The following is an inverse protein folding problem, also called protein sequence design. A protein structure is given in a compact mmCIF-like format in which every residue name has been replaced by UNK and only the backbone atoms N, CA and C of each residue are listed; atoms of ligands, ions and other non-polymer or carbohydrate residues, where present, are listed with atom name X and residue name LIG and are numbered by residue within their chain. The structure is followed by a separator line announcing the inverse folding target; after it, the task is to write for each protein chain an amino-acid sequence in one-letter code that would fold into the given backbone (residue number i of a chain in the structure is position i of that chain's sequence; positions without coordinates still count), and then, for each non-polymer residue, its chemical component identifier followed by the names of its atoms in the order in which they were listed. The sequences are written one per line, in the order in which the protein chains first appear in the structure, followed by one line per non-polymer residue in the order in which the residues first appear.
data_IF_996231153115
#
_entry.id   IF_996231153115
#
_cell.length_a   1.000
_cell.length_b   1.000
_cell.length_c   1.000
_cell.angle_alpha   90.00
_cell.angle_beta   90.00
_cell.angle_gamma   90.00
#
_symmetry.space_group_name_H-M   'P 1'
#
loop_
_entity.id
_entity.type
_entity.pdbx_description
1 polymer ?
#
# COMPACT_ATOMS: atom_id res chain seq x y z
N UNK A 1 -7.21 -5.59 -9.75
CA UNK A 1 -6.46 -4.16 -9.83
C UNK A 1 -5.45 -4.92 -10.18
N UNK A 2 -4.63 -4.90 -10.90
CA UNK A 2 -2.92 -5.05 -11.62
C UNK A 2 -1.96 -4.66 -10.70
N UNK A 3 -1.69 -3.68 -9.69
CA UNK A 3 -1.01 -3.28 -9.30
C UNK A 3 -1.02 -3.10 -7.57
N UNK A 4 -1.76 -4.02 -7.00
CA UNK A 4 -1.51 -4.17 -5.75
C UNK A 4 -0.61 -5.67 -5.17
N UNK A 5 -0.26 -5.03 -3.69
CA UNK A 5 1.16 -6.37 -3.57
C UNK A 5 0.14 -7.56 -2.99
N UNK A 6 0.53 -8.52 -2.73
CA UNK A 6 0.02 -9.66 -2.58
C UNK A 6 1.13 -9.78 -1.23
N UNK A 7 0.52 -9.51 0.10
CA UNK A 7 0.98 -10.64 1.24
C UNK A 7 0.74 -11.80 2.05
N UNK A 8 1.77 -12.27 2.59
CA UNK A 8 1.84 -13.54 3.03
C UNK A 8 2.86 -13.28 4.24
N UNK A 9 1.86 -13.43 5.85
CA UNK A 9 2.66 -13.72 6.83
C UNK A 9 3.34 -14.20 7.18
N UNK A 10 4.90 -14.62 7.30
CA UNK A 10 4.98 -15.64 8.19
C UNK A 10 5.10 -15.50 9.88
N UNK A 11 3.80 -16.89 10.48
CA UNK A 11 4.03 -16.48 11.80
C UNK A 11 5.39 -17.52 12.59
N UNK A 12 6.12 -16.75 13.46
CA UNK A 12 7.18 -17.51 14.46
C UNK A 12 6.97 -17.14 15.47
N UNK A 13 6.84 -18.50 16.00
CA UNK A 13 6.73 -18.12 17.50
C UNK A 13 8.13 -18.30 18.24
N UNK A 14 8.43 -17.62 19.60
CA UNK A 14 9.76 -17.47 19.66
C UNK A 14 9.37 -18.20 21.29
N UNK A 15 10.40 -18.92 22.29
CA UNK A 15 10.30 -19.18 23.64
C UNK A 15 11.71 -18.91 23.82
N UNK A 16 11.73 -18.63 25.46
CA UNK A 16 13.04 -18.58 26.46
C UNK A 16 12.87 -19.80 26.99
N UNK A 17 14.36 -20.37 27.28
CA UNK A 17 14.55 -21.46 27.58
C UNK A 17 14.11 -21.59 29.17
N UNK A 18 14.13 -20.33 29.87
CA UNK A 18 13.58 -20.58 31.38
C UNK A 18 11.87 -20.31 31.29
N UNK A 19 10.92 -20.66 30.15
CA UNK A 19 9.93 -20.66 30.21
C UNK A 19 9.33 -22.05 29.50
N UNK A 20 8.06 -22.52 29.71
CA UNK A 20 7.63 -23.73 29.21
C UNK A 20 7.69 -23.37 27.49
N UNK A 21 8.09 -24.05 27.04
CA UNK A 21 7.86 -24.24 25.17
C UNK A 21 7.04 -24.28 24.81
N UNK A 22 5.94 -25.45 25.68
CA UNK A 22 4.52 -26.01 25.36
C UNK A 22 3.50 -24.55 25.58
N UNK A 23 3.67 -23.61 26.44
CA UNK A 23 2.78 -22.74 26.33
C UNK A 23 3.33 -21.61 25.17
N UNK A 24 4.19 -21.71 24.71
CA UNK A 24 4.30 -20.90 23.17
C UNK A 24 3.44 -21.99 21.88
N UNK A 25 4.08 -22.83 21.79
CA UNK A 25 3.16 -24.15 21.16
C UNK A 25 1.51 -24.04 21.31
N UNK A 26 1.00 -23.70 22.30
CA UNK A 26 -0.06 -24.09 22.54
C UNK A 26 -0.59 -22.74 22.13
N UNK A 27 -0.03 -21.29 22.43
CA UNK A 27 -0.65 -20.36 22.30
C UNK A 27 -0.35 -20.09 20.99
N UNK A 28 1.10 -20.34 19.80
CA UNK A 28 0.73 -20.18 18.51
C UNK A 28 -0.70 -21.06 17.88
N UNK A 29 -0.83 -22.10 18.44
CA UNK A 29 -1.72 -22.98 17.43
C UNK A 29 -3.23 -22.31 17.94
N UNK A 30 -3.77 -22.13 19.27
CA UNK A 30 -4.47 -21.16 19.60
C UNK A 30 -4.75 -19.62 18.25
N UNK A 31 -3.63 -19.12 18.31
CA UNK A 31 -3.88 -17.94 17.44
C UNK A 31 -4.12 -17.93 15.59
N UNK A 32 -2.97 -19.66 15.64
CA UNK A 32 -3.57 -19.80 14.18
C UNK A 32 -5.34 -20.02 13.86
N UNK A 33 -5.74 -20.81 14.57
CA UNK A 33 -6.94 -21.06 14.75
C UNK A 33 -8.00 -19.87 14.94
N UNK A 34 -7.37 -19.14 15.84
CA UNK A 34 -8.55 -18.15 15.98
C UNK A 34 -8.26 -16.99 14.40
N UNK A 35 -6.92 -16.75 14.18
CA UNK A 35 -7.23 -15.95 12.66
C UNK A 35 -7.88 -16.60 11.69
N UNK A 36 -7.67 -18.15 11.46
CA UNK A 36 -8.37 -18.95 10.04
C UNK A 36 -9.69 -19.08 10.51
N UNK A 37 -10.56 -19.07 11.93
CA UNK A 37 -11.51 -19.08 12.10
C UNK A 37 -12.70 -17.46 11.18
N UNK A 38 -11.42 -16.82 11.89
CA UNK A 38 -12.48 -14.98 11.50
C UNK A 38 -12.00 -14.15 9.95
N UNK A 39 -10.36 -15.15 9.21
CA UNK A 39 -9.98 -14.41 8.34
C UNK A 39 -9.08 -15.38 7.16
N UNK A 40 -9.38 -15.14 5.56
CA UNK A 40 -8.25 -15.75 4.87
C UNK A 40 -7.04 -16.57 5.85
N UNK A 41 -7.46 -18.44 5.50
CA UNK A 41 -5.93 -18.86 5.61
C UNK A 41 -5.02 -18.27 4.88
N UNK A 42 -4.86 -18.02 3.63
CA UNK A 42 -3.77 -17.63 2.62
C UNK A 42 -3.24 -16.91 3.12
N UNK A 43 -3.48 -15.52 3.92
CA UNK A 43 -3.06 -14.52 4.30
C UNK A 43 -1.08 -14.87 5.66
N UNK A 44 -1.83 -15.88 6.14
CA UNK A 44 -0.71 -16.60 6.85
C UNK A 44 -0.11 -17.53 6.40
N UNK A 45 1.02 -17.97 7.23
CA UNK A 45 1.77 -18.83 7.22
C UNK A 45 2.51 -19.41 8.45
N UNK A 46 1.94 -20.85 9.22
CA UNK A 46 1.90 -21.21 10.77
C UNK A 46 4.11 -21.63 10.04
N UNK A 47 4.96 -21.27 10.55
CA UNK A 47 6.32 -21.50 11.09
C UNK A 47 6.40 -22.57 11.62
N UNK A 48 6.94 -24.28 11.21
CA UNK A 48 6.51 -25.14 11.64
C UNK A 48 7.93 -25.41 12.59
N UNK A 49 8.93 -25.23 12.19
CA UNK A 49 10.31 -24.37 13.57
C UNK A 49 9.16 -24.70 14.65
N UNK A 50 9.27 -25.22 15.63
CA UNK A 50 8.47 -25.13 16.87
C UNK A 50 8.45 -24.13 17.41
N UNK A 51 9.99 -23.86 18.08
CA UNK A 51 10.12 -22.08 18.89
C UNK A 51 11.29 -22.01 18.23
N UNK A 52 11.44 -20.53 17.78
CA UNK A 52 12.77 -19.54 17.98
C UNK A 52 13.26 -19.38 19.63
N UNK A 53 14.24 -20.51 19.84
CA UNK A 53 15.13 -20.72 21.57
C UNK A 53 16.26 -19.87 20.70
N UNK A 54 16.67 -19.96 19.80
CA UNK A 54 18.03 -19.81 19.42
C UNK A 54 18.54 -19.29 17.69
N UNK A 55 20.24 -19.01 18.14
CA UNK A 55 19.98 -18.35 16.57
C UNK A 55 19.84 -19.32 15.45
N UNK A 56 20.41 -20.85 15.88
CA UNK A 56 20.01 -21.94 15.13
C UNK A 56 18.58 -22.42 14.64
N UNK A 57 17.48 -22.12 15.31
CA UNK A 57 16.44 -21.86 15.29
C UNK A 57 16.06 -21.27 14.40
N UNK A 58 16.33 -19.81 14.68
CA UNK A 58 16.62 -18.27 13.95
C UNK A 58 16.55 -19.04 12.66
N UNK A 59 17.52 -19.19 12.05
CA UNK A 59 18.40 -19.72 10.61
C UNK A 59 17.16 -20.47 9.72
N UNK A 60 16.74 -21.54 10.73
CA UNK A 60 15.75 -22.61 10.27
C UNK A 60 14.58 -21.68 10.11
N UNK A 61 13.81 -21.33 11.22
CA UNK A 61 12.88 -20.32 10.37
C UNK A 61 12.75 -19.48 9.71
N UNK A 62 13.39 -18.61 9.33
CA UNK A 62 14.26 -17.39 8.23
C UNK A 62 13.94 -18.30 6.52
N UNK A 63 14.77 -19.85 6.76
CA UNK A 63 14.79 -20.54 5.24
C UNK A 63 13.59 -21.19 5.59
N UNK A 64 12.91 -21.75 6.18
CA UNK A 64 11.22 -22.22 6.18
C UNK A 64 10.34 -21.33 5.48
N UNK A 65 10.27 -19.92 6.26
CA UNK A 65 8.99 -18.90 5.99
C UNK A 65 9.18 -18.35 4.82
N UNK A 66 10.59 -18.49 4.14
CA UNK A 66 11.56 -18.12 2.48
C UNK A 66 10.80 -18.67 1.62
N UNK A 67 11.24 -20.65 1.73
CA UNK A 67 10.35 -21.26 1.22
C UNK A 67 9.25 -21.04 1.47
N UNK A 68 8.22 -21.10 2.44
CA UNK A 68 6.73 -20.84 1.68
C UNK A 68 6.44 -19.54 1.44
N UNK A 69 7.31 -18.83 0.62
CA UNK A 69 7.12 -17.87 -0.29
C UNK A 69 6.37 -16.59 0.60
N UNK A 70 6.61 -16.11 2.22
CA UNK A 70 6.46 -15.20 2.73
C UNK A 70 7.21 -13.71 2.55
N UNK A 71 6.33 -13.04 2.51
CA UNK A 71 7.10 -11.51 2.35
C UNK A 71 6.92 -10.49 3.86
N UNK A 72 6.17 -11.05 4.05
CA UNK A 72 6.07 -10.29 5.49
C UNK A 72 6.05 -11.35 6.40
N UNK A 73 6.34 -10.74 8.10
CA UNK A 73 6.77 -11.82 9.33
C UNK A 73 6.31 -11.01 10.46
N UNK A 74 5.64 -12.51 11.16
CA UNK A 74 5.28 -11.86 12.70
C UNK A 74 5.84 -12.82 13.20
N UNK A 75 6.76 -12.02 14.37
CA UNK A 75 7.13 -12.54 15.48
C UNK A 75 6.29 -12.56 16.71
N UNK A 76 5.85 -13.73 17.62
CA UNK A 76 4.93 -14.16 17.72
C UNK A 76 5.67 -14.38 19.66
N UNK A 77 5.68 -13.93 21.05
CA UNK A 77 6.14 -14.02 21.65
C UNK A 77 4.81 -14.64 22.68
N UNK A 78 4.75 -16.11 22.64
CA UNK A 78 4.27 -16.94 23.49
C UNK A 78 4.50 -17.11 24.61
N UNK A 79 5.61 -16.22 25.09
CA UNK A 79 6.41 -16.12 26.49
C UNK A 79 7.49 -15.21 26.54
N UNK A 80 8.41 -15.15 27.16
CA UNK A 80 8.97 -13.98 27.33
C UNK A 80 10.09 -13.62 26.07
N UNK A 81 10.48 -14.45 25.26
CA UNK A 81 11.19 -14.95 24.24
C UNK A 81 13.04 -14.27 23.92
N UNK A 82 13.31 -15.02 23.33
CA UNK A 82 15.74 -14.75 23.51
C UNK A 82 15.69 -13.73 22.98
N UNK A 83 15.38 -12.55 23.70
CA UNK A 83 16.14 -11.09 23.19
C UNK A 83 17.04 -10.81 21.95
N UNK A 84 18.20 -12.01 21.34
CA UNK A 84 18.75 -11.82 20.48
C UNK A 84 18.37 -12.51 19.18
N UNK A 85 17.64 -13.53 19.36
CA UNK A 85 17.49 -14.70 18.10
C UNK A 85 15.79 -13.80 17.67
N UNK A 86 15.30 -13.19 18.82
CA UNK A 86 13.82 -12.98 17.44
C UNK A 86 14.29 -11.73 17.28
N UNK A 87 15.18 -10.88 17.92
CA UNK A 87 15.59 -9.35 16.71
C UNK A 87 15.93 -9.70 15.71
N UNK A 88 17.24 -10.43 15.87
CA UNK A 88 18.15 -11.22 14.56
C UNK A 88 17.25 -11.63 13.85
N UNK A 89 16.19 -12.55 13.70
CA UNK A 89 14.88 -12.88 12.91
C UNK A 89 14.34 -11.94 12.02
N UNK A 90 14.34 -10.64 13.10
CA UNK A 90 13.66 -9.54 12.26
C UNK A 90 14.42 -8.81 11.42
N UNK A 91 15.97 -8.39 11.59
CA UNK A 91 17.00 -8.10 11.32
C UNK A 91 16.93 -8.73 9.96
N UNK A 92 17.43 -9.84 10.03
CA UNK A 92 17.58 -11.00 8.58
C UNK A 92 16.89 -11.07 8.08
N UNK A 93 15.40 -10.88 8.19
CA UNK A 93 13.97 -11.08 7.40
C UNK A 93 14.23 -9.55 6.57
N UNK A 94 14.24 -10.29 5.13
CA UNK A 94 13.94 -9.05 4.11
C UNK A 94 12.51 -8.89 3.90
N UNK A 95 11.92 -7.37 4.07
CA UNK A 95 10.03 -6.88 4.03
C UNK A 95 9.94 -6.66 5.24
N UNK A 96 8.50 -6.30 5.23
CA UNK A 96 7.94 -5.62 6.34
C UNK A 96 7.86 -6.69 7.90
N UNK A 97 8.13 -6.01 8.36
CA UNK A 97 8.01 -6.82 10.18
C UNK A 97 6.80 -6.44 11.18
N UNK A 98 6.60 -7.56 11.95
CA UNK A 98 5.75 -6.70 13.36
C UNK A 98 6.19 -7.61 14.26
N UNK A 99 5.69 -7.57 15.67
CA UNK A 99 6.19 -8.27 16.92
C UNK A 99 4.30 -7.86 17.82
N UNK A 100 3.80 -8.92 17.98
CA UNK A 100 3.05 -9.12 18.69
C UNK A 100 3.35 -10.11 20.25
N UNK A 101 2.71 -9.93 21.51
CA UNK A 101 2.79 -10.94 22.55
C UNK A 101 1.20 -11.38 23.04
N UNK A 102 1.54 -12.43 23.48
CA UNK A 102 0.54 -13.56 24.26
C UNK A 102 0.37 -12.71 25.66
N UNK A 103 -0.96 -12.69 26.10
CA UNK A 103 -1.23 -11.88 27.32
C UNK A 103 -1.66 -13.53 28.63
N UNK A 104 -1.18 -13.26 29.35
CA UNK A 104 -2.08 -14.25 30.18
C UNK A 104 -3.39 -14.56 30.36
N UNK A 105 -3.94 -16.01 30.22
CA UNK A 105 -4.88 -16.53 29.64
C UNK A 105 -6.20 -16.12 31.37
N UNK A 106 -5.32 -16.24 32.61
CA UNK A 106 -5.88 -16.39 33.45
C UNK A 106 -5.14 -15.67 34.93
N UNK A 107 -6.27 -14.82 36.09
CA UNK A 107 -5.16 -14.53 37.12
C UNK A 107 -4.55 -15.83 37.66
N UNK A 108 -5.16 -16.41 37.64
CA UNK A 108 -4.04 -18.07 37.76
C UNK A 108 -2.79 -18.46 37.32
N UNK A 109 -2.54 -18.15 36.12
CA UNK A 109 -1.51 -18.24 35.68
C UNK A 109 -0.03 -17.48 36.17
N UNK A 110 -0.61 -16.40 36.89
CA UNK A 110 0.52 -15.50 37.28
C UNK A 110 1.19 -15.60 38.64
N UNK A 111 0.81 -16.74 39.41
CA UNK A 111 1.35 -17.64 40.33
C UNK A 111 2.31 -18.84 39.47
N UNK A 112 2.09 -19.61 38.52
CA UNK A 112 2.78 -20.84 37.84
C UNK A 112 2.22 -21.05 36.48
N UNK A 113 3.02 -20.93 35.52
CA UNK A 113 3.26 -21.34 34.18
C UNK A 113 2.71 -19.87 33.83
N UNK A 114 3.24 -18.83 33.73
CA UNK A 114 3.14 -17.49 32.94
C UNK A 114 4.44 -17.09 32.10
N UNK A 115 3.52 -16.58 31.31
CA UNK A 115 4.64 -16.60 30.05
C UNK A 115 5.94 -15.23 30.00
N UNK A 116 5.32 -14.11 30.91
CA UNK A 116 5.96 -12.88 30.94
C UNK A 116 6.08 -12.03 29.41
N UNK A 117 5.40 -12.51 28.58
CA UNK A 117 5.59 -11.87 27.29
C UNK A 117 5.14 -10.58 27.21
N UNK A 118 4.73 -9.89 27.97
CA UNK A 118 4.90 -8.53 28.15
C UNK A 118 6.16 -7.71 28.08
N UNK A 119 7.00 -8.23 29.48
CA UNK A 119 8.12 -8.02 29.54
C UNK A 119 8.81 -8.22 28.77
N UNK A 120 8.68 -9.18 27.87
CA UNK A 120 9.78 -9.99 26.86
C UNK A 120 9.45 -8.71 25.64
N UNK A 121 8.39 -8.04 24.93
CA UNK A 121 7.77 -7.01 24.44
C UNK A 121 8.66 -6.25 24.66
N UNK A 122 8.81 -5.57 25.95
CA UNK A 122 9.24 -4.00 26.39
C UNK A 122 10.80 -4.28 25.58
N UNK A 123 11.38 -5.89 25.98
CA UNK A 123 12.65 -6.36 25.77
C UNK A 123 13.58 -5.97 24.38
N UNK A 124 12.39 -6.97 23.60
CA UNK A 124 12.08 -7.07 22.04
C UNK A 124 12.10 -5.59 21.42
N UNK A 125 11.62 -4.47 21.86
CA UNK A 125 11.41 -3.31 21.48
C UNK A 125 12.44 -2.55 21.93
N UNK A 126 13.76 -2.76 22.89
CA UNK A 126 14.21 -2.20 23.38
C UNK A 126 15.89 -2.61 22.49
N UNK A 127 15.97 -3.95 22.19
CA UNK A 127 16.71 -4.29 21.24
C UNK A 127 16.39 -4.38 19.48
N UNK A 128 15.37 -4.35 19.28
CA UNK A 128 15.27 -3.78 17.80
C UNK A 128 15.76 -2.34 17.31
N UNK A 129 15.70 -1.72 18.75
CA UNK A 129 15.98 0.24 18.57
C UNK A 129 17.75 0.14 18.83
N UNK A 130 18.41 -0.78 19.97
CA UNK A 130 19.53 -1.12 19.50
C UNK A 130 20.64 -1.44 18.36
N UNK A 131 19.71 -2.90 17.42
CA UNK A 131 19.85 -2.97 16.06
C UNK A 131 19.33 -1.95 14.60
N UNK A 132 18.68 -0.91 15.38
CA UNK A 132 18.36 0.01 14.03
C UNK A 132 17.74 -0.71 13.17
N UNK A 133 16.59 -1.75 13.70
CA UNK A 133 15.48 -2.60 13.22
C UNK A 133 14.31 -2.45 13.24
N UNK A 134 13.85 -1.65 12.30
CA UNK A 134 12.31 -1.34 11.97
C UNK A 134 11.19 -2.21 12.27
N UNK A 135 10.42 -2.10 12.79
CA UNK A 135 9.41 -3.30 13.11
C UNK A 135 7.78 -2.42 13.57
N UNK A 136 6.69 -3.00 12.86
CA UNK A 136 5.42 -2.38 13.31
C UNK A 136 5.24 -2.93 14.56
N UNK A 137 5.07 -2.39 15.73
CA UNK A 137 4.67 -2.68 17.05
C UNK A 137 2.76 -2.12 17.31
N UNK A 138 1.81 -2.73 17.49
CA UNK A 138 0.92 -2.38 17.72
C UNK A 138 1.23 -1.34 19.19
N UNK A 139 -0.25 -0.55 18.97
CA UNK A 139 -0.40 0.72 20.52
C UNK A 139 -0.49 -0.56 21.30
N UNK A 140 -0.98 -1.54 21.75
CA UNK A 140 -1.14 -2.18 22.67
C UNK A 140 -0.49 -3.52 22.20
N UNK A 141 0.26 -3.97 22.03
CA UNK A 141 1.08 -5.56 21.06
C UNK A 141 1.14 -6.53 22.06
N UNK A 142 0.09 -6.36 23.17
CA UNK A 142 -0.61 -8.15 23.95
C UNK A 142 -1.74 -8.47 23.87
N UNK A 143 -1.92 -9.46 23.70
CA UNK A 143 -3.25 -10.10 23.72
C UNK A 143 -3.51 -11.36 23.65
N UNK A 144 -4.84 -12.13 23.56
CA UNK A 144 -5.82 -13.55 23.91
C UNK A 144 -4.78 -13.82 22.38
N UNK A 145 -5.33 -14.72 22.25
CA UNK A 145 -5.32 -15.31 20.44
C UNK A 145 -6.39 -14.62 19.35
N UNK A 146 -7.27 -13.74 20.16
CA UNK A 146 -8.47 -13.48 19.44
C UNK A 146 -8.00 -12.14 18.86
N UNK A 147 -7.25 -11.55 19.83
CA UNK A 147 -7.01 -10.23 20.25
C UNK A 147 -5.58 -9.72 18.69
N UNK A 148 -4.67 -10.89 19.06
CA UNK A 148 -3.13 -11.07 18.39
C UNK A 148 -4.06 -10.99 16.80
N UNK A 149 -4.66 -11.89 16.65
CA UNK A 149 -5.33 -12.08 15.23
C UNK A 149 -6.21 -11.44 14.23
N UNK A 150 -6.44 -10.27 15.60
CA UNK A 150 -6.84 -8.89 14.69
C UNK A 150 -5.57 -8.41 14.66
N UNK A 151 -4.37 -7.71 15.15
CA UNK A 151 -3.25 -7.06 14.85
C UNK A 151 -2.56 -7.33 14.12
N UNK A 152 -2.53 -8.80 13.61
CA UNK A 152 -1.80 -9.32 12.32
C UNK A 152 -2.83 -8.98 10.97
N UNK A 153 -4.17 -9.21 11.13
CA UNK A 153 -4.83 -8.51 10.16
C UNK A 153 -4.87 -7.03 10.14
N UNK A 154 -4.99 -6.40 10.82
CA UNK A 154 -4.70 -4.91 11.03
C UNK A 154 -3.44 -4.35 10.08
N UNK A 155 -2.29 -5.43 10.32
CA UNK A 155 -0.81 -5.64 9.80
C UNK A 155 -0.66 -5.57 8.41
N UNK A 156 -1.46 -6.69 8.01
CA UNK A 156 -1.47 -6.34 6.51
C UNK A 156 -1.81 -5.35 4.86
N UNK A 157 -2.58 -4.29 5.46
CA UNK A 157 -2.18 -3.27 4.78
C UNK A 157 -1.02 -2.42 4.68
N UNK A 158 -0.38 -2.13 6.11
CA UNK A 158 1.15 -1.90 6.99
C UNK A 158 2.04 -2.71 5.27
N UNK A 159 1.42 -3.68 5.66
CA UNK A 159 2.63 -4.89 4.90
C UNK A 159 2.46 -4.61 2.98
N UNK A 160 1.58 -4.26 2.87
CA UNK A 160 1.26 -3.84 1.14
C UNK A 160 1.77 -2.77 1.06
N UNK A 161 1.54 -1.58 1.48
CA UNK A 161 2.12 -0.39 1.72
C UNK A 161 3.64 -0.32 1.30
N UNK A 162 4.62 -1.27 2.51
CA UNK A 162 6.17 -1.63 2.89
C UNK A 162 6.53 -2.24 1.76
N UNK A 163 5.63 -3.17 1.31
CA UNK A 163 6.12 -3.95 0.02
C UNK A 163 6.19 -3.89 -1.51
N UNK A 164 4.83 -2.83 -1.23
CA UNK A 164 4.57 -1.92 -2.81
C UNK A 164 6.02 -0.70 -2.87
N UNK A 165 6.29 -0.31 -1.74
CA UNK A 165 7.29 1.15 -1.76
C UNK A 165 8.59 0.30 -2.41
N UNK A 166 8.77 -0.64 -1.69
CA UNK A 166 10.30 -1.23 -1.42
C UNK A 166 10.28 -1.67 -3.35
N UNK A 167 9.21 -1.79 -4.26
CA UNK A 167 9.36 -2.17 -5.39
C UNK A 167 8.30 -1.66 -6.53
N UNK A 168 8.31 -0.18 -5.89
CA UNK A 168 7.55 1.29 -6.61
C UNK A 168 8.60 1.92 -7.83
N UNK A 169 8.40 2.11 -8.64
CA UNK A 169 8.92 2.73 -9.72
C UNK A 169 7.56 4.04 -10.13
N UNK A 170 8.26 5.54 -9.90
CA UNK A 170 7.18 6.76 -10.02
C UNK A 170 8.09 7.07 -12.15
N UNK A 171 7.18 7.33 -12.59
CA UNK A 171 7.73 7.47 -13.60
C UNK A 171 7.05 9.12 -14.21
N UNK A 172 8.02 10.22 -14.51
CA UNK A 172 7.36 11.35 -14.25
C UNK A 172 7.87 11.81 -15.99
N UNK A 173 6.80 12.60 -16.57
CA UNK A 173 6.30 13.37 -17.60
C UNK A 173 6.98 14.81 -17.43
N UNK A 174 7.76 15.68 -17.51
CA UNK A 174 7.92 17.09 -16.66
C UNK A 174 9.35 17.78 -16.96
N UNK A 175 9.25 18.75 -16.50
CA UNK A 175 9.31 19.50 -15.00
C UNK A 175 7.58 19.49 -14.97
N UNK A 176 7.38 20.24 -13.43
CA UNK A 176 6.07 20.42 -13.12
C UNK A 176 5.70 22.09 -13.74
N UNK A 177 4.49 22.02 -13.57
CA UNK A 177 3.94 23.73 -14.11
C UNK A 177 4.67 24.79 -13.53
N UNK A 178 5.21 25.85 -14.09
CA UNK A 178 6.36 26.53 -13.37
C UNK A 178 5.63 27.19 -12.37
N UNK A 179 4.55 27.88 -11.86
CA UNK A 179 4.31 28.36 -10.88
C UNK A 179 3.22 27.30 -9.84
N UNK A 180 3.34 26.39 -10.18
CA UNK A 180 2.89 25.57 -9.07
C UNK A 180 3.81 24.26 -7.87
N UNK A 181 4.45 25.46 -7.37
CA UNK A 181 5.53 24.76 -6.52
C UNK A 181 4.77 24.02 -5.60
N UNK A 182 3.86 23.85 -5.07
CA UNK A 182 3.20 22.69 -3.98
C UNK A 182 3.58 21.26 -4.79
N UNK A 183 3.37 20.95 -5.90
CA UNK A 183 4.30 19.73 -6.87
C UNK A 183 5.71 19.98 -6.84
N UNK A 184 6.48 20.76 -5.79
CA UNK A 184 7.95 20.49 -5.51
C UNK A 184 8.54 19.28 -4.79
N UNK A 185 8.91 18.27 -5.67
CA UNK A 185 8.69 16.74 -4.71
C UNK A 185 10.78 17.06 -4.33
N UNK A 186 11.11 16.65 -3.16
CA UNK A 186 12.33 16.18 -2.99
C UNK A 186 12.60 14.59 -2.94
N UNK A 187 12.90 14.30 -4.07
CA UNK A 187 13.10 12.96 -4.45
C UNK A 187 14.06 12.23 -4.30
N UNK A 188 14.89 12.54 -3.50
CA UNK A 188 15.93 11.46 -2.95
C UNK A 188 15.68 11.56 -1.59
N UNK A 189 14.72 11.82 -0.85
CA UNK A 189 13.98 11.01 0.06
C UNK A 189 13.40 9.60 -0.18
N UNK A 190 12.71 9.54 -1.35
CA UNK A 190 12.02 8.52 -1.73
C UNK A 190 12.97 7.37 -2.27
N UNK A 191 13.95 7.68 -2.78
CA UNK A 191 15.32 6.36 -2.80
C UNK A 191 16.08 5.59 -1.41
N UNK A 192 15.09 6.58 -0.18
CA UNK A 192 15.63 5.63 0.96
C UNK A 192 14.05 4.46 1.26
N UNK A 193 13.13 4.87 0.63
CA UNK A 193 12.13 4.07 1.34
C UNK A 193 12.20 3.17 0.01
N UNK A 194 12.96 2.79 -1.37
CA UNK A 194 12.97 1.96 -2.11
C UNK A 194 12.34 2.62 -3.25
N UNK A 195 11.64 3.33 -3.08
CA UNK A 195 11.06 3.90 -4.52
C UNK A 195 12.13 4.43 -5.75
N UNK A 196 11.95 4.32 -6.92
CA UNK A 196 13.08 4.60 -8.03
C UNK A 196 12.04 5.42 -8.53
N UNK A 197 12.82 6.61 -9.09
CA UNK A 197 11.99 8.03 -9.90
C UNK A 197 12.95 7.91 -11.75
N UNK A 198 12.09 7.60 -12.24
CA UNK A 198 12.51 7.76 -13.72
C UNK A 198 11.66 9.38 -13.99
N UNK A 199 12.56 10.42 -14.63
CA UNK A 199 12.31 12.02 -14.79
C UNK A 199 12.29 11.88 -16.40
N UNK A 200 11.28 11.45 -17.25
CA UNK A 200 11.64 12.39 -18.54
C UNK A 200 10.52 13.76 -18.87
N UNK A 201 10.85 14.21 -20.44
CA UNK A 201 10.23 15.07 -20.55
C UNK A 201 9.29 15.08 -21.70
N UNK A 202 8.06 15.87 -21.97
CA UNK A 202 6.41 15.69 -22.13
C UNK A 202 7.05 15.49 -23.91
N UNK A 203 8.57 16.18 -24.34
CA UNK A 203 9.25 15.51 -25.45
C UNK A 203 8.75 14.07 -26.33
N UNK A 204 9.43 13.45 -24.87
CA UNK A 204 9.63 11.88 -24.57
C UNK A 204 8.50 11.36 -25.14
N UNK A 205 7.74 11.91 -24.39
CA UNK A 205 5.94 11.20 -24.43
C UNK A 205 5.45 11.72 -25.82
N UNK A 206 5.62 12.64 -26.07
CA UNK A 206 4.69 13.18 -27.54
C UNK A 206 5.23 12.28 -28.45
N UNK A 207 6.95 12.11 -28.92
CA UNK A 207 7.80 11.35 -29.52
C UNK A 207 7.01 9.70 -29.78
N UNK A 208 7.00 9.23 -28.67
CA UNK A 208 6.67 7.93 -28.08
C UNK A 208 4.81 7.45 -28.28
N UNK A 209 4.10 8.77 -28.16
CA UNK A 209 2.76 8.93 -28.62
C UNK A 209 2.69 9.27 -30.15
N UNK A 210 3.27 9.44 -30.78
CA UNK A 210 3.78 9.79 -32.64
C UNK A 210 3.87 8.31 -32.85
N UNK A 211 4.71 7.70 -32.05
CA UNK A 211 5.26 6.45 -32.81
C UNK A 211 4.19 5.10 -32.88
N UNK A 212 3.12 5.36 -31.48
CA UNK A 212 1.67 4.76 -31.94
C UNK A 212 0.65 5.14 -32.48
N UNK A 213 0.87 6.26 -33.97
CA UNK A 213 0.40 6.73 -34.74
C UNK A 213 -0.30 5.09 -35.67
N UNK A 214 -1.69 4.81 -35.41
CA UNK A 214 -2.08 4.06 -36.33
C UNK A 214 -1.86 2.46 -36.18
N UNK A 215 -1.63 2.45 -34.23
CA UNK A 215 -1.31 0.91 -34.14
C UNK A 215 -2.75 -0.02 -34.07
N UNK A 216 -2.28 -1.38 -34.29
CA UNK A 216 -3.22 -1.77 -34.89
C UNK A 216 -4.42 -2.37 -33.33
N UNK A 217 -4.04 -2.05 -32.25
CA UNK A 217 -4.87 -2.12 -30.91
C UNK A 217 -6.05 -0.90 -30.59
N UNK A 218 -5.46 0.11 -31.51
CA UNK A 218 -6.13 1.19 -31.07
C UNK A 218 -7.93 0.86 -30.85
N UNK A 219 -8.50 -0.13 -32.22
CA UNK A 219 -9.87 -0.03 -32.09
C UNK A 219 -10.46 -0.82 -31.27
N UNK A 220 -9.33 -1.69 -30.36
CA UNK A 220 -9.98 -2.82 -28.99
C UNK A 220 -10.32 -1.57 -28.10
N UNK A 221 -9.17 -0.92 -27.80
CA UNK A 221 -8.93 0.42 -26.75
C UNK A 221 -10.03 1.20 -27.55
N UNK A 222 -10.29 1.35 -28.48
CA UNK A 222 -11.63 2.97 -28.57
C UNK A 222 -13.28 2.01 -28.19
N UNK A 223 -13.28 0.56 -28.62
CA UNK A 223 -14.39 -0.65 -28.45
C UNK A 223 -14.66 -0.29 -27.15
N UNK A 224 -13.70 -0.44 -25.84
CA UNK A 224 -13.46 -1.05 -24.21
C UNK A 224 -14.28 0.58 -24.13
N UNK A 225 -13.19 1.58 -24.30
CA UNK A 225 -13.38 3.54 -24.15
C UNK A 225 -15.47 3.35 -24.01
N UNK A 226 -15.91 3.18 -25.15
CA UNK A 226 -17.43 3.36 -25.51
C UNK A 226 -18.07 3.04 -24.84
N UNK A 227 -17.89 1.68 -24.80
CA UNK A 227 -18.56 0.71 -23.32
C UNK A 227 -18.81 1.15 -22.32
N UNK A 228 -17.25 1.71 -21.73
CA UNK A 228 -17.34 2.41 -20.26
C UNK A 228 -18.19 3.65 -20.37
N UNK A 229 -17.77 4.71 -21.20
CA UNK A 229 -18.60 5.97 -21.37
C UNK A 229 -19.70 6.02 -21.62
N UNK A 230 -20.48 4.82 -22.37
CA UNK A 230 -21.78 4.79 -22.78
C UNK A 230 -22.61 6.22 -23.48
N UNK A 231 -23.62 6.52 -23.29
CA UNK A 231 -24.16 7.80 -23.51
C UNK A 231 -23.60 8.97 -23.06
N UNK A 232 -22.81 9.02 -22.17
CA UNK A 232 -21.80 10.31 -21.37
C UNK A 232 -21.01 10.49 -22.34
N UNK A 233 -20.43 9.87 -23.55
CA UNK A 233 -19.60 10.41 -24.53
C UNK A 233 -20.03 11.40 -25.29
N UNK A 234 -19.86 12.55 -25.35
CA UNK A 234 -20.18 13.77 -26.02
C UNK A 234 -18.89 14.14 -27.00
N UNK A 235 -17.81 13.42 -26.89
CA UNK A 235 -16.96 13.43 -27.50
C UNK A 235 -16.34 12.25 -28.37
N UNK A 236 -16.99 11.44 -29.17
CA UNK A 236 -16.63 10.42 -29.51
C UNK A 236 -15.42 10.36 -30.52
N UNK A 237 -15.19 11.58 -31.11
CA UNK A 237 -14.32 12.01 -32.45
C UNK A 237 -12.84 12.16 -31.90
N UNK A 238 -12.64 12.11 -30.32
CA UNK A 238 -10.99 12.15 -29.92
C UNK A 238 -10.51 10.74 -29.11
N UNK A 239 -11.57 9.96 -29.25
CA UNK A 239 -11.12 8.57 -28.56
C UNK A 239 -10.31 7.80 -28.95
N UNK A 240 -9.88 7.98 -30.46
CA UNK A 240 -9.16 7.21 -31.06
C UNK A 240 -7.51 7.93 -30.80
N UNK A 241 -7.54 8.98 -30.09
CA UNK A 241 -6.16 9.91 -29.44
C UNK A 241 -5.92 9.58 -28.49
N UNK A 242 -7.09 9.23 -27.57
CA UNK A 242 -7.22 8.59 -26.18
C UNK A 242 -6.74 7.13 -25.78
N UNK A 243 -7.15 6.63 -26.88
CA UNK A 243 -6.47 5.07 -27.07
C UNK A 243 -5.43 4.52 -27.53
N UNK A 244 -4.86 5.74 -28.50
CA UNK A 244 -3.26 6.05 -29.04
C UNK A 244 -2.61 6.24 -27.68
N UNK A 245 -2.86 7.54 -26.76
CA UNK A 245 -2.26 7.49 -26.08
C UNK A 245 -2.14 6.74 -24.43
N UNK A 246 -3.30 5.98 -24.22
CA UNK A 246 -3.58 4.87 -23.40
C UNK A 246 -2.63 3.95 -23.71
N UNK A 247 -2.09 3.55 -25.05
CA UNK A 247 -1.24 2.73 -25.48
C UNK A 247 0.28 2.94 -25.47
N UNK A 248 -0.06 4.10 -25.79
CA UNK A 248 1.80 4.64 -25.43
C UNK A 248 2.21 4.15 -23.75
N UNK A 249 1.13 5.08 -23.04
CA UNK A 249 1.57 4.41 -21.50
C UNK A 249 1.93 3.69 -21.02
N UNK A 250 1.32 2.66 -21.53
CA UNK A 250 1.24 1.41 -21.11
C UNK A 250 2.27 0.76 -21.44
N UNK A 251 2.88 1.12 -22.59
CA UNK A 251 4.04 -0.01 -23.54
C UNK A 251 5.46 1.17 -23.12
N UNK A 252 5.02 2.37 -22.62
CA UNK A 252 6.54 2.90 -21.55
C UNK A 252 6.59 2.31 -20.55
N UNK A 253 5.38 1.92 -19.34
CA UNK A 253 5.64 1.03 -18.63
C UNK A 253 6.38 0.23 -18.42
N UNK A 254 6.31 -0.55 -19.90
CA UNK A 254 6.35 -2.64 -20.04
C UNK A 254 8.15 -2.17 -20.67
N UNK A 255 8.29 -1.21 -21.05
CA UNK A 255 9.51 -0.96 -21.39
C UNK A 255 10.41 -0.45 -20.53
N UNK A 256 9.79 0.99 -19.52
CA UNK A 256 10.71 1.55 -18.18
C UNK A 256 10.77 0.78 -16.98
N UNK A 257 9.77 -0.13 -16.58
CA UNK A 257 9.74 -0.88 -15.24
C UNK A 257 10.77 -1.32 -14.89
N UNK A 258 11.57 -1.86 -15.80
CA UNK A 258 12.70 -3.06 -15.27
C UNK A 258 12.52 -3.88 -14.70
N UNK A 259 13.19 -3.92 -13.05
CA UNK A 259 13.23 -5.11 -12.40
C UNK A 259 12.27 -4.58 -11.36
N UNK A 260 11.22 -3.70 -11.33
CA UNK A 260 10.39 -2.57 -10.17
C UNK A 260 9.17 -4.09 -10.78
N UNK A 261 8.28 -4.34 -9.45
CA UNK A 261 6.65 -4.87 -10.12
C UNK A 261 5.15 -4.00 -10.03
N UNK A 262 5.69 -2.95 -9.39
CA UNK A 262 4.55 -1.43 -9.10
C UNK A 262 5.15 -0.47 -9.94
N UNK A 263 4.13 0.03 -10.45
CA UNK A 263 4.14 1.45 -11.35
C UNK A 263 3.14 2.40 -10.88
N UNK A 264 3.59 3.84 -10.67
CA UNK A 264 2.48 5.23 -10.94
C UNK A 264 3.16 6.09 -11.61
N UNK A 265 2.38 7.08 -12.38
CA UNK A 265 2.69 7.63 -13.25
C UNK A 265 2.66 9.06 -12.70
N UNK A 266 3.33 10.29 -13.07
CA UNK A 266 3.11 11.75 -12.40
C UNK A 266 3.40 12.48 -13.87
N UNK A 267 2.12 12.90 -14.30
CA UNK A 267 1.75 13.30 -15.63
C UNK A 267 1.35 15.19 -15.35
N UNK A 268 1.84 15.69 -16.63
CA UNK A 268 0.34 17.19 -16.87
C UNK A 268 -0.47 17.52 -17.49
N UNK A 269 -1.13 18.04 -17.63
CA UNK A 269 -1.91 18.29 -19.12
C UNK A 269 -1.81 20.10 -19.68
N UNK A 270 -1.18 21.21 -18.84
CA UNK A 270 -1.00 22.00 -18.81
C UNK A 270 0.82 22.69 -18.65
N UNK A 271 0.82 23.61 -19.44
CA UNK A 271 0.51 24.55 -20.28
C UNK A 271 0.50 23.96 -21.70
N UNK A 272 1.13 22.92 -21.83
CA UNK A 272 1.88 22.92 -23.59
C UNK A 272 0.75 21.13 -24.62
N UNK A 273 0.31 20.79 -23.11
CA UNK A 273 -0.15 19.36 -23.13
C UNK A 273 -1.67 19.19 -24.59
N UNK A 274 -2.28 19.92 -24.28
CA UNK A 274 -3.51 20.24 -24.82
C UNK A 274 -3.17 20.15 -25.94
N UNK A 275 -2.38 21.97 -26.59
CA UNK A 275 -2.19 22.31 -27.77
C UNK A 275 -1.04 21.20 -28.87
N UNK A 276 -0.63 20.32 -27.67
CA UNK A 276 0.67 19.96 -28.94
C UNK A 276 -0.37 18.22 -28.88
N UNK A 277 -0.64 17.73 -27.85
CA UNK A 277 -1.76 16.46 -28.47
C UNK A 277 -2.96 16.56 -28.45
N UNK A 278 -3.76 17.44 -29.03
CA UNK A 278 -5.10 17.84 -29.00
C UNK A 278 -6.08 17.83 -28.31
N UNK A 279 -5.69 17.10 -27.16
CA UNK A 279 -6.66 16.49 -26.17
C UNK A 279 -6.44 16.71 -24.81
N UNK A 280 -6.95 16.69 -23.83
CA UNK A 280 -6.68 16.28 -22.25
C UNK A 280 -5.89 15.31 -21.90
N UNK A 281 -5.40 14.55 -21.08
CA UNK A 281 -4.94 13.18 -20.85
C UNK A 281 -6.00 12.54 -19.63
N UNK A 282 -7.13 13.54 -19.03
CA UNK A 282 -7.57 13.54 -17.83
C UNK A 282 -8.54 11.93 -18.03
N UNK A 283 -9.12 11.80 -18.72
CA UNK A 283 -9.85 10.42 -18.71
C UNK A 283 -9.00 9.38 -19.13
N UNK A 284 -8.07 9.22 -19.88
CA UNK A 284 -6.92 8.18 -19.55
C UNK A 284 -6.47 7.76 -18.13
N UNK A 285 -6.23 8.83 -17.64
CA UNK A 285 -5.46 9.03 -16.32
C UNK A 285 -6.27 8.72 -15.40
N UNK A 286 -7.43 8.78 -15.49
CA UNK A 286 -8.84 8.26 -14.90
C UNK A 286 -9.00 6.69 -14.58
N UNK A 287 -8.39 6.34 -15.85
CA UNK A 287 -8.92 5.11 -16.54
C UNK A 287 -7.66 4.37 -15.92
N UNK A 288 -6.24 4.47 -15.88
CA UNK A 288 -5.50 3.86 -15.51
C UNK A 288 -5.59 3.73 -14.02
N UNK A 289 -5.75 4.89 -13.35
CA UNK A 289 -5.66 4.77 -11.58
C UNK A 289 -7.15 3.66 -11.60
N UNK A 290 -7.93 3.83 -12.00
CA UNK A 290 -9.82 2.88 -11.62
C UNK A 290 -8.74 1.68 -11.95
N UNK A 291 -7.70 1.19 -12.77
CA UNK A 291 -7.13 -0.25 -13.17
C UNK A 291 -6.34 -0.30 -11.68
N UNK A 292 -5.80 0.49 -11.06
CA UNK A 292 -4.39 0.41 -10.04
C UNK A 292 -3.30 0.76 -10.49
N UNK A 293 -3.04 1.59 -11.33
CA UNK A 293 -2.17 2.90 -11.80
C UNK A 293 -2.30 3.78 -11.42
N UNK A 294 -2.15 4.24 -10.53
CA UNK A 294 -1.58 5.80 -10.01
C UNK A 294 -1.47 6.79 -11.23
N UNK A 295 -2.17 8.03 -11.41
CA UNK A 295 -1.62 8.78 -12.10
C UNK A 295 -1.91 10.19 -12.02
N UNK A 296 -1.10 10.78 -10.95
CA UNK A 296 -1.18 12.21 -10.53
C UNK A 296 -1.16 12.99 -11.55
N UNK A 297 -1.47 14.56 -11.58
CA UNK A 297 -1.16 15.83 -12.28
C UNK A 297 -0.44 16.54 -11.97
N UNK A 298 0.06 17.98 -12.84
CA UNK A 298 0.79 18.89 -12.25
C UNK A 298 2.49 17.88 -11.94
N UNK A 299 2.67 16.95 -12.00
CA UNK A 299 4.01 15.73 -12.25
C UNK A 299 4.32 16.04 -11.14
N UNK A 300 3.01 15.80 -9.91
CA UNK A 300 3.41 15.32 -8.06
C UNK A 300 3.57 14.21 -7.96
N UNK A 301 4.71 13.76 -7.98
CA UNK A 301 5.40 13.05 -7.55
C UNK A 301 4.99 11.77 -6.56
N UNK A 302 4.67 13.00 -5.17
CA UNK A 302 4.42 12.73 -3.66
C UNK A 302 2.68 12.44 -4.46
N UNK A 303 1.92 12.98 -5.09
CA UNK A 303 0.64 12.64 -5.22
C UNK A 303 0.56 11.36 -5.98
N UNK A 304 0.97 10.68 -6.61
CA UNK A 304 1.27 9.85 -7.64
C UNK A 304 1.66 8.40 -6.44
N UNK A 305 2.79 8.55 -5.15
CA UNK A 305 2.91 7.88 -4.17
C UNK A 305 1.79 7.60 -3.38
N UNK A 306 1.22 8.87 -2.72
CA UNK A 306 0.21 8.91 -1.95
C UNK A 306 -1.14 7.80 -2.80
N UNK A 307 -1.67 8.20 -3.46
CA UNK A 307 -2.27 7.27 -4.07
C UNK A 307 -1.66 5.30 -4.42
N UNK A 308 -0.88 5.52 -4.55
CA UNK A 308 -0.55 3.97 -4.44
C UNK A 308 -0.23 3.93 -3.64
N UNK A 309 -0.21 4.45 -2.24
CA UNK A 309 0.05 4.02 -0.78
C UNK A 309 -1.60 3.96 -0.60
N UNK A 310 -2.67 4.91 -0.91
CA UNK A 310 -3.80 4.44 -0.55
C UNK A 310 -4.32 3.06 -1.30
N UNK A 311 -4.18 2.84 -2.55
CA UNK A 311 -4.43 1.83 -3.34
C UNK A 311 -3.64 0.31 -2.83
N UNK A 312 -2.73 0.58 -2.22
CA UNK A 312 -2.06 -0.96 -1.45
C UNK A 312 -2.44 -1.18 -0.01
N UNK A 313 -3.09 -0.37 0.93
CA UNK A 313 -4.15 0.10 1.73
C UNK A 313 -5.57 -0.89 1.38
N UNK A 314 -5.84 0.22 0.95
CA UNK A 314 -7.91 -0.11 0.45
C UNK A 314 -7.91 -1.09 -0.22
N UNK A 315 -7.01 -1.98 -1.14
CA UNK A 315 -7.01 -2.61 -1.98
C UNK A 315 -8.11 -2.37 -3.49
N UNK A 316 -7.93 -1.17 -3.78
CA UNK A 316 -9.31 -0.34 -4.15
C UNK A 316 -8.35 0.51 -4.58
N UNK A 317 -9.68 1.63 -6.08
CA UNK A 317 -8.62 2.51 -6.59
C UNK A 317 -9.08 3.51 -5.34
N UNK A 318 -7.99 4.67 -5.29
CA UNK A 318 -7.65 5.90 -4.59
C UNK A 318 -7.71 6.62 -5.65
N UNK A 319 -8.47 8.26 -5.08
CA UNK A 319 -8.27 9.02 -5.99
C UNK A 319 -7.65 10.28 -5.02
N UNK A 320 -6.99 11.47 -5.81
CA UNK A 320 -6.21 12.69 -4.98
C UNK A 320 -7.06 13.59 -5.37
N UNK A 321 -7.49 14.43 -4.76
CA UNK A 321 -8.21 15.80 -4.88
C UNK A 321 -7.81 16.98 -4.26
N UNK A 322 -8.08 18.13 -4.69
CA UNK A 322 -7.83 18.88 -4.38
C UNK A 322 -8.71 19.94 -3.06
N UNK A 323 -8.33 20.24 -2.41
CA UNK A 323 -9.12 21.03 -1.71
C UNK A 323 -9.29 22.32 -2.17
N UNK A 324 -10.55 22.06 -3.13
CA UNK A 324 -10.52 23.65 -4.00
C UNK A 324 -11.28 24.60 -3.51
N UNK A 325 -12.50 24.43 -2.61
CA UNK A 325 -13.43 25.41 -2.38
C UNK A 325 -14.14 25.17 -0.69
N UNK A 326 -14.06 26.33 -0.31
CA UNK A 326 -14.88 26.26 1.27
C UNK A 326 -16.20 25.57 0.38
N UNK A 327 -17.60 24.61 1.58
CA UNK A 327 -18.92 24.42 1.02
C UNK A 327 -19.68 25.49 0.89
N UNK A 328 -20.64 26.18 -0.33
CA UNK A 328 -21.22 26.85 -0.47
C UNK A 328 -22.51 27.08 0.63
N UNK A 329 -22.54 28.25 1.55
CA UNK A 329 -23.60 27.94 2.54
C UNK A 329 -24.99 27.50 2.57
N UNK A 330 -25.29 27.79 1.24
CA UNK A 330 -26.91 27.06 0.94
C UNK A 330 -26.73 25.67 0.83
N UNK A 331 -25.48 24.52 0.14
CA UNK A 331 -25.29 23.38 0.26
C UNK A 331 -25.07 23.18 1.70
N UNK A 332 -24.22 23.94 2.48
CA UNK A 332 -24.07 23.71 3.71
C UNK A 332 -25.48 23.19 4.50
N UNK A 333 -26.16 23.85 4.68
CA UNK A 333 -27.36 24.17 4.97
C UNK A 333 -28.58 23.06 4.68
N UNK A 334 -28.24 22.81 3.38
CA UNK A 334 -29.64 21.85 2.55
C UNK A 334 -29.04 20.24 2.84
N UNK A 335 -27.69 20.28 3.18
CA UNK A 335 -26.52 18.60 3.19
C UNK A 335 -26.27 18.06 4.22
N UNK A 336 -25.86 19.52 4.97
CA UNK A 336 -25.31 19.03 6.46
C UNK A 336 -25.55 19.84 7.83
N UNK A 337 -26.02 20.90 7.69
CA UNK A 337 -26.62 21.67 9.24
C UNK A 337 -28.09 20.94 9.94
N UNK A 338 -27.81 20.15 10.84
CA UNK A 338 -28.83 19.70 11.55
C UNK A 338 -29.13 17.64 10.98
N UNK A 339 -28.55 17.49 9.96
CA UNK A 339 -28.10 16.19 9.78
C UNK A 339 -26.47 15.37 10.28
N UNK A 340 -25.77 15.80 10.60
CA UNK A 340 -24.25 15.80 11.05
C UNK A 340 -23.66 16.22 11.70
N UNK A 341 -22.83 16.26 12.82
CA UNK A 341 -22.54 17.17 13.76
C UNK A 341 -21.08 17.85 13.30
N UNK A 342 -20.95 18.67 11.90
CA UNK A 342 -19.97 18.94 11.56
C UNK A 342 -20.62 20.59 11.50
N UNK A 343 -19.26 21.49 12.04
CA UNK A 343 -19.82 23.57 11.70
C UNK A 343 -19.03 23.05 10.30
N UNK A 344 -19.87 24.29 9.28
CA UNK A 344 -19.60 25.06 8.26
C UNK A 344 -17.77 25.04 8.44
N UNK A 345 -17.52 25.35 9.46
CA UNK A 345 -15.79 25.56 9.14
C UNK A 345 -15.29 23.88 9.12
N UNK A 346 -15.85 23.14 9.36
CA UNK A 346 -15.50 21.69 9.41
C UNK A 346 -15.35 20.69 7.87
N UNK A 347 -15.97 21.94 7.00
CA UNK A 347 -16.50 21.35 6.08
C UNK A 347 -15.67 21.67 4.99
N UNK A 348 -14.99 21.18 3.65
CA UNK A 348 -14.61 21.47 2.17
C UNK A 348 -14.91 21.01 0.94
N UNK A 349 -14.84 21.40 -0.11
CA UNK A 349 -14.95 20.88 -1.47
C UNK A 349 -13.79 20.21 -1.85
N UNK A 350 -13.89 19.15 -1.89
CA UNK A 350 -12.67 18.33 -3.03
C UNK A 350 -13.19 18.35 -4.64
N UNK A 351 -12.13 18.57 -5.43
CA UNK A 351 -12.55 18.14 -6.58
C UNK A 351 -11.10 18.12 -7.23
N UNK A 352 -10.99 17.48 -8.12
CA UNK A 352 -9.58 17.10 -9.24
C UNK A 352 -10.43 17.46 -10.41
N UNK A 353 -9.79 18.41 -11.92
CA UNK A 353 -10.27 18.69 -12.67
C UNK A 353 -10.43 17.23 -13.87
N UNK A 354 -10.72 15.88 -13.60
CA UNK A 354 -10.54 15.19 -14.46
C UNK A 354 -10.08 14.00 -14.47
N UNK A 355 -8.78 14.25 -13.52
CA UNK A 355 -7.60 12.75 -12.90
C UNK A 355 -8.78 11.98 -12.14
N UNK A 356 -9.37 12.21 -11.62
CA UNK A 356 -10.32 11.14 -10.37
C UNK A 356 -10.63 10.40 -10.67
N UNK A 357 -10.27 9.04 -10.36
CA UNK A 357 -10.99 8.14 -10.53
C UNK A 357 -12.44 7.57 -10.41
N UNK A 358 -13.42 7.02 -11.76
CA UNK A 358 -14.48 7.56 -11.64
C UNK A 358 -15.53 6.26 -11.00
N UNK A 359 -14.47 5.57 -11.01
CA UNK A 359 -15.29 4.29 -9.73
C UNK A 359 -15.29 4.47 -8.13
N UNK A 360 -14.20 5.52 -7.78
CA UNK A 360 -14.54 6.53 -6.62
C UNK A 360 -15.43 7.70 -6.33
N UNK A 361 -16.07 8.05 -7.58
CA UNK A 361 -17.20 9.09 -7.53
C UNK A 361 -18.62 8.50 -7.92
N UNK A 362 -19.03 8.52 -6.81
CA UNK A 362 -20.60 8.08 -7.37
C UNK A 362 -21.51 9.36 -7.71
N UNK A 363 -21.78 9.51 -8.58
CA UNK A 363 -22.86 10.73 -8.84
C UNK A 363 -23.98 10.50 -8.87
N UNK A 364 -24.44 10.73 -8.00
CA UNK A 364 -25.65 10.94 -7.32
C UNK A 364 -26.28 12.19 -8.18
N UNK A 365 -27.08 11.92 -9.14
CA UNK A 365 -27.73 12.99 -9.42
C UNK A 365 -28.92 13.61 -8.92
#
# INVERSE_FOLDING_TARGET
MINIPEVKVGIVAVSRDCFPESLSVNRRKALIKAYTDKYDAKDIYECPVCIVESEIHMEQALADIKAAGCNALCVYLGNFGPEISETMLAKYFDGPKMFVAAAEESQNNLVQGRGDAYCGMLNASYNLKLRNVGAYIPEYPVGDAEDCADMIHDFLPIARAVEGLANLKIISFGPRPTNFLACNAPIQQLYNLGVEIEENSELDLFEAFNNHAGDQRIPEVVADMKAELGEGNKKPEILEKLAQYELTLLDWIEAHKGSRKYIAIAGKCWPAFQTQFGFVPCYVNSRLTGRGIPVSCEVDIYGALSEFIGTCVSEDAVTLLDINNSVPKDMYKESIEGKFDYTHKDTFMGFHCGNTCSKTVSYTH
#
